data_IF_199343788516
#
_entry.id   IF_199343788516
#
_cell.length_a   1.000
_cell.length_b   1.000
_cell.length_c   1.000
_cell.angle_alpha   90.00
_cell.angle_beta   90.00
_cell.angle_gamma   90.00
#
_symmetry.space_group_name_H-M   'P 1'
#
loop_
_entity.id
_entity.type
_entity.pdbx_description
1 polymer ?
#
# COMPACT_ATOMS: atom_id res chain seq x y z
N UNK A 1 -6.39 4.84 18.86
CA UNK A 1 -7.41 4.88 17.75
C UNK A 1 -5.94 4.21 16.53
N UNK A 2 -7.07 3.52 16.06
CA UNK A 2 -6.04 2.62 14.62
C UNK A 2 -7.15 2.46 13.19
N UNK A 3 -6.39 2.87 12.11
CA UNK A 3 -6.51 2.95 11.17
C UNK A 3 -6.11 1.69 9.76
N UNK A 4 -6.77 0.86 9.14
CA UNK A 4 -6.42 0.14 8.84
C UNK A 4 -7.14 0.03 6.88
N UNK A 5 -7.11 -0.17 5.96
CA UNK A 5 -7.67 -0.62 4.90
C UNK A 5 -6.67 -1.94 4.54
N UNK A 6 -7.97 -2.37 2.96
CA UNK A 6 -7.43 -3.31 2.21
C UNK A 6 -8.22 -3.09 1.35
N UNK A 7 -7.03 -2.47 -0.02
CA UNK A 7 -7.17 -2.37 -1.08
C UNK A 7 -6.96 -3.58 -2.07
N UNK A 8 -7.71 -3.65 -3.19
CA UNK A 8 -7.34 -4.71 -4.29
C UNK A 8 -7.14 -3.66 -5.91
N UNK A 9 -6.25 -3.67 -6.26
CA UNK A 9 -5.91 -2.76 -7.34
C UNK A 9 -5.68 -3.85 -8.79
N UNK A 10 -5.81 -3.33 -9.43
CA UNK A 10 -5.18 -4.08 -11.07
C UNK A 10 -3.44 -4.25 -11.14
N UNK A 11 -3.23 -5.19 -11.50
CA UNK A 11 -1.91 -5.47 -11.59
C UNK A 11 -1.39 -4.46 -13.10
N UNK A 12 -1.26 -3.69 -12.51
CA UNK A 12 -0.43 -2.52 -13.50
C UNK A 12 0.06 -1.51 -12.98
N UNK A 13 1.17 -1.06 -13.42
CA UNK A 13 1.86 0.19 -13.18
C UNK A 13 1.28 0.79 -12.14
N UNK A 14 0.29 1.49 -13.20
CA UNK A 14 -0.61 2.33 -12.73
C UNK A 14 -0.99 2.52 -11.42
N UNK A 15 -1.50 0.96 -10.90
CA UNK A 15 -1.81 0.91 -9.37
C UNK A 15 -0.72 1.84 -8.60
N UNK A 16 0.49 1.96 -8.81
CA UNK A 16 1.37 2.67 -7.87
C UNK A 16 1.04 3.73 -7.31
N UNK A 17 0.28 4.64 -8.30
CA UNK A 17 -0.04 6.27 -8.20
C UNK A 17 -1.42 6.10 -7.48
N UNK A 18 -2.30 5.04 -7.66
CA UNK A 18 -3.30 5.00 -6.77
C UNK A 18 -3.61 4.55 -5.16
N UNK A 19 -2.43 3.30 -4.86
CA UNK A 19 -2.23 2.98 -3.81
C UNK A 19 -1.19 4.36 -2.74
N UNK A 20 -0.74 4.88 -3.86
CA UNK A 20 0.32 5.89 -2.75
C UNK A 20 -0.49 7.52 -2.49
N UNK A 21 -1.62 7.77 -3.00
CA UNK A 21 -2.58 8.81 -3.30
C UNK A 21 -3.81 8.01 -1.98
N UNK A 22 -4.25 6.66 -1.93
CA UNK A 22 -4.99 6.67 -1.08
C UNK A 22 -4.35 6.50 0.39
N UNK A 23 -2.87 5.73 0.68
CA UNK A 23 -2.14 6.15 1.56
C UNK A 23 -2.32 7.15 2.28
N UNK A 24 -1.74 8.20 1.11
CA UNK A 24 -1.56 9.04 1.81
C UNK A 24 -2.69 10.05 2.11
N UNK A 25 -3.79 9.97 1.55
CA UNK A 25 -4.93 10.19 2.45
C UNK A 25 -5.44 10.04 3.35
N UNK A 26 -5.18 8.60 3.85
CA UNK A 26 -5.64 7.66 4.98
C UNK A 26 -4.99 8.60 6.30
N UNK A 27 -3.58 8.61 5.61
CA UNK A 27 -2.29 8.88 6.94
C UNK A 27 -2.57 10.69 7.65
N UNK A 28 -3.00 11.47 6.47
CA UNK A 28 -3.29 12.70 6.48
C UNK A 28 -4.51 12.93 6.85
N UNK A 29 -5.70 12.37 7.20
CA UNK A 29 -7.02 12.44 7.88
C UNK A 29 -6.69 11.73 9.27
N UNK A 30 -5.66 10.71 9.60
CA UNK A 30 -5.19 10.48 10.69
C UNK A 30 -4.21 11.25 11.45
N UNK A 31 -4.01 12.15 11.20
CA UNK A 31 -2.86 13.90 11.57
C UNK A 31 -1.67 13.62 11.58
N UNK A 32 -1.31 12.30 10.60
CA UNK A 32 0.33 12.22 10.50
C UNK A 32 1.07 13.02 9.91
N UNK A 33 2.13 13.41 10.57
CA UNK A 33 2.97 14.45 10.14
C UNK A 33 3.47 14.26 8.58
N UNK A 34 3.09 15.30 8.18
CA UNK A 34 3.75 15.23 6.55
C UNK A 34 4.85 14.49 6.03
N UNK A 35 6.04 14.25 6.71
CA UNK A 35 6.97 13.62 6.87
C UNK A 35 7.16 12.26 6.31
N UNK A 36 6.02 11.68 7.37
CA UNK A 36 5.75 10.59 7.90
C UNK A 36 5.21 9.92 6.71
N UNK A 37 4.03 10.55 6.12
CA UNK A 37 3.17 10.25 4.98
C UNK A 37 4.11 10.06 3.70
N UNK A 38 5.20 11.52 3.76
CA UNK A 38 6.01 10.84 2.40
C UNK A 38 6.26 9.83 2.44
N UNK A 39 7.43 9.44 3.67
CA UNK A 39 7.97 8.12 3.69
C UNK A 39 7.19 7.09 3.34
N UNK A 40 6.17 6.91 4.25
CA UNK A 40 4.91 5.84 3.72
C UNK A 40 4.69 5.46 2.49
N UNK A 41 4.48 6.79 1.64
CA UNK A 41 3.87 6.97 0.13
C UNK A 41 5.35 6.61 -0.56
N UNK A 42 6.59 6.28 -0.26
CA UNK A 42 7.63 6.07 -1.29
C UNK A 42 7.68 4.44 -0.91
N UNK A 43 7.36 4.21 0.60
CA UNK A 43 7.55 2.62 0.75
C UNK A 43 6.70 1.99 0.41
N UNK A 44 5.41 2.42 0.47
CA UNK A 44 4.15 1.64 -0.34
C UNK A 44 4.59 1.37 -2.04
N UNK A 45 5.50 2.67 -2.73
CA UNK A 45 5.52 2.87 -4.13
C UNK A 45 6.46 1.82 -4.39
N UNK A 46 7.59 1.63 -3.44
CA UNK A 46 8.72 0.19 -3.81
C UNK A 46 8.27 -0.54 -3.70
N UNK A 47 7.22 -0.74 -2.60
CA UNK A 47 6.81 -2.72 -2.82
C UNK A 47 5.61 -2.72 -3.71
N UNK A 48 4.82 -2.17 -4.00
CA UNK A 48 4.31 -2.08 -4.94
C UNK A 48 4.83 -2.01 -6.23
N UNK A 49 5.70 -1.51 -7.01
CA UNK A 49 6.71 -1.63 -7.70
C UNK A 49 7.55 -2.94 -8.14
N UNK A 50 7.79 -3.22 -7.04
CA UNK A 50 8.35 -4.05 -6.70
C UNK A 50 7.56 -5.28 -6.85
N UNK A 51 6.49 -5.94 -6.46
CA UNK A 51 5.63 -6.54 -6.67
C UNK A 51 4.74 -6.69 -7.94
N UNK A 52 4.98 -5.84 -8.69
CA UNK A 52 4.41 -5.64 -9.98
C UNK A 52 5.34 -6.69 -11.23
N UNK A 53 6.47 -5.93 -11.05
CA UNK A 53 7.39 -6.47 -11.50
C UNK A 53 7.99 -7.81 -11.64
N UNK A 54 7.60 -8.38 -10.20
CA UNK A 54 8.60 -9.65 -9.85
C UNK A 54 7.37 -10.90 -8.95
N UNK A 55 5.99 -10.32 -9.08
CA UNK A 55 5.23 -11.34 -8.54
C UNK A 55 4.33 -12.08 -9.42
N UNK A 56 3.32 -12.79 -9.00
CA UNK A 56 2.17 -13.00 -9.85
C UNK A 56 1.21 -12.54 -9.41
N UNK A 57 0.01 -12.11 -10.08
CA UNK A 57 -1.19 -11.43 -10.03
C UNK A 57 -1.89 -12.10 -9.29
N UNK A 58 -2.90 -11.79 -7.92
CA UNK A 58 -4.26 -12.49 -7.29
C UNK A 58 -4.89 -12.79 -9.09
N UNK A 59 -6.19 -13.42 -8.27
CA UNK A 59 -7.35 -13.87 -9.04
C UNK A 59 -7.73 -13.13 -9.44
N UNK A 60 -8.12 -12.93 -11.01
CA UNK A 60 -8.88 -11.41 -11.45
C UNK A 60 -7.84 -10.27 -12.01
N UNK A 61 -6.87 -10.63 -12.18
CA UNK A 61 -5.46 -9.86 -12.37
C UNK A 61 -5.49 -8.39 -11.46
N UNK A 62 -5.13 -9.18 -10.26
CA UNK A 62 -5.13 -8.26 -8.93
C UNK A 62 -4.11 -8.23 -8.06
N UNK A 63 -3.50 -7.21 -7.20
CA UNK A 63 -2.50 -6.95 -6.25
C UNK A 63 -3.68 -6.60 -4.95
N UNK A 64 -3.27 -7.08 -3.76
CA UNK A 64 -3.88 -6.40 -2.45
C UNK A 64 -2.94 -5.37 -1.58
N UNK A 65 -3.09 -4.61 -1.68
CA UNK A 65 -2.11 -3.51 -0.65
C UNK A 65 -2.68 -3.36 0.34
N UNK A 66 -2.01 -3.53 1.84
CA UNK A 66 -2.65 -3.40 3.44
C UNK A 66 -2.27 -2.23 3.97
N UNK A 67 -2.48 -1.74 5.32
CA UNK A 67 -1.85 -0.78 5.76
C UNK A 67 -2.57 -0.94 7.20
N UNK A 68 -1.95 -0.11 8.54
CA UNK A 68 -2.38 -0.66 9.46
C UNK A 68 -1.77 0.64 10.32
N UNK A 69 -2.43 1.26 10.42
CA UNK A 69 -2.09 3.02 11.58
C UNK A 69 -2.39 2.45 12.91
N UNK A 70 -1.42 2.28 14.31
CA UNK A 70 -1.97 2.11 15.13
C UNK A 70 -0.83 3.19 16.39
N UNK A 71 -0.82 3.39 17.01
CA UNK A 71 -0.21 4.36 17.89
C UNK A 71 0.90 4.02 17.85
N UNK A 72 1.89 3.50 17.50
CA UNK A 72 3.33 3.18 17.89
C UNK A 72 3.88 2.55 16.48
N UNK A 73 2.83 2.26 15.74
CA UNK A 73 3.54 1.74 14.02
C UNK A 73 2.58 1.73 13.13
N UNK A 74 3.19 2.02 12.11
CA UNK A 74 2.62 1.87 10.41
C UNK A 74 3.15 0.59 9.88
N UNK A 75 2.45 -0.24 9.53
CA UNK A 75 2.24 -1.67 8.87
C UNK A 75 1.92 -1.30 7.53
N UNK A 76 2.72 -1.78 6.48
CA UNK A 76 2.03 -1.64 5.32
C UNK A 76 2.61 -3.04 4.24
N UNK A 77 1.51 -3.63 4.26
CA UNK A 77 1.88 -4.76 2.64
C UNK A 77 1.36 -5.20 1.64
N UNK A 78 2.32 -5.57 0.58
CA UNK A 78 1.77 -5.87 -0.32
C UNK A 78 1.55 -7.46 -0.51
N UNK A 79 0.56 -8.05 -0.86
CA UNK A 79 0.30 -9.21 -1.26
C UNK A 79 -0.29 -9.85 -2.96
N UNK A 80 0.67 -11.02 -3.52
CA UNK A 80 0.23 -11.09 -4.59
C UNK A 80 -0.19 -12.64 -4.64
N UNK A 81 0.08 -13.75 -5.24
CA UNK A 81 -0.99 -14.92 -5.62
C UNK A 81 0.28 -15.86 -4.59
N UNK A 82 0.52 -15.19 -3.68
CA UNK A 82 1.68 -16.14 -2.55
C UNK A 82 2.52 -17.23 -3.56
N UNK A 83 3.31 -16.37 -3.98
CA UNK A 83 4.03 -17.70 -4.68
C UNK A 83 4.98 -18.04 -3.15
N UNK A 84 4.86 -18.53 -2.54
CA UNK A 84 6.00 -18.59 -1.62
C UNK A 84 6.58 -18.17 -1.20
#
# INVERSE_FOLDING_TARGET
>A
VSTSAVVLLPYTPSSVAVARRRLAADLVSAGIYESVVCDAALVVSELLSNAIRHAAPLPGSRIRVTWTLNEDALRVAVSDAGRG
#
